data_IF_260138550873
#
_entry.id   IF_260138550873
#
_cell.length_a   1.000
_cell.length_b   1.000
_cell.length_c   1.000
_cell.angle_alpha   90.00
_cell.angle_beta   90.00
_cell.angle_gamma   90.00
#
_symmetry.space_group_name_H-M   'P 1'
#
loop_
_entity.id
_entity.type
_entity.pdbx_description
1 polymer ?
#
# COMPACT_ATOMS: atom_id res chain seq x y z
N UNK A 1 -3.62 -40.40 32.39
CA UNK A 1 -2.82 -39.74 32.28
C UNK A 1 -3.25 -38.94 31.04
N UNK A 2 -2.72 -37.82 30.96
CA UNK A 2 -3.53 -37.00 29.76
C UNK A 2 -2.34 -37.68 28.24
N UNK A 3 -3.22 -37.92 27.24
CA UNK A 3 -2.47 -38.80 26.12
C UNK A 3 -1.47 -37.92 25.77
N UNK A 4 -0.15 -38.00 25.98
CA UNK A 4 1.55 -37.21 25.71
C UNK A 4 1.03 -37.07 24.22
N UNK A 5 0.92 -35.47 24.00
CA UNK A 5 1.03 -34.62 22.92
C UNK A 5 2.33 -34.91 21.81
N UNK A 6 1.14 -35.88 20.51
CA UNK A 6 2.12 -36.09 19.53
C UNK A 6 2.77 -35.00 18.88
N UNK A 7 2.78 -33.67 19.13
CA UNK A 7 3.38 -32.42 19.04
C UNK A 7 3.65 -31.74 19.57
N UNK A 8 4.75 -30.65 19.30
CA UNK A 8 5.06 -29.68 20.23
C UNK A 8 4.25 -28.50 20.44
N UNK A 9 3.48 -27.93 21.81
CA UNK A 9 2.80 -26.97 21.78
C UNK A 9 3.24 -25.96 21.60
N UNK A 10 4.58 -25.28 21.62
CA UNK A 10 4.75 -23.67 21.08
C UNK A 10 4.89 -23.86 19.80
N UNK A 11 5.59 -24.91 19.01
CA UNK A 11 5.37 -24.89 17.73
C UNK A 11 3.95 -24.85 16.98
N UNK A 12 2.77 -25.32 17.31
CA UNK A 12 1.26 -25.55 17.83
C UNK A 12 0.75 -24.12 17.68
N UNK A 13 1.52 -23.45 18.61
CA UNK A 13 1.10 -21.92 18.78
C UNK A 13 1.31 -20.98 17.42
N UNK A 14 2.82 -21.27 17.42
CA UNK A 14 3.54 -20.51 15.92
C UNK A 14 2.88 -20.78 14.99
N UNK A 15 2.66 -21.79 14.47
CA UNK A 15 1.76 -22.20 13.28
C UNK A 15 0.31 -21.58 13.50
N UNK A 16 -0.31 -21.48 14.67
CA UNK A 16 -1.19 -21.02 15.07
C UNK A 16 -1.42 -19.16 14.60
N UNK A 17 -0.46 -18.93 15.06
CA UNK A 17 -0.52 -17.13 15.13
C UNK A 17 0.38 -16.89 13.56
N UNK A 18 0.89 -17.74 12.54
CA UNK A 18 1.17 -17.87 11.06
C UNK A 18 -0.02 -17.35 10.44
N UNK A 19 -1.07 -17.95 10.79
CA UNK A 19 -2.94 -17.56 9.74
C UNK A 19 -3.34 -16.41 10.44
N UNK A 20 -3.07 -15.75 10.90
CA UNK A 20 -3.12 -14.78 11.69
C UNK A 20 -4.75 -14.53 11.56
N UNK A 21 -5.20 -15.51 12.50
CA UNK A 21 -6.58 -15.94 12.41
C UNK A 21 -7.56 -15.16 13.48
N UNK A 22 -6.93 -15.46 14.56
CA UNK A 22 -7.29 -15.00 15.96
C UNK A 22 -7.52 -13.11 16.09
N UNK A 23 -8.75 -12.99 16.81
CA UNK A 23 -9.34 -11.78 17.65
C UNK A 23 -9.68 -10.73 15.78
N UNK A 24 -9.98 -11.81 14.88
CA UNK A 24 -10.35 -11.19 13.40
C UNK A 24 -11.90 -11.43 13.58
N UNK A 25 -12.46 -10.49 12.81
CA UNK A 25 -14.13 -9.94 12.67
C UNK A 25 -14.32 -11.53 12.56
N UNK A 26 -15.94 -11.22 12.50
CA UNK A 26 -16.48 -12.23 12.12
C UNK A 26 -16.28 -12.27 10.45
N UNK A 27 -16.63 -13.72 9.72
CA UNK A 27 -16.49 -13.61 8.67
C UNK A 27 -17.68 -14.57 7.45
N UNK A 28 -18.63 -14.15 6.82
CA UNK A 28 -19.59 -14.84 6.26
C UNK A 28 -19.15 -16.35 5.72
N UNK A 29 -18.55 -16.59 5.10
CA UNK A 29 -17.49 -17.64 4.71
C UNK A 29 -17.31 -18.76 5.86
N UNK A 30 -16.96 -18.02 6.69
CA UNK A 30 -16.87 -19.19 7.96
C UNK A 30 -18.36 -19.69 9.09
N UNK A 31 -19.23 -18.06 8.96
CA UNK A 31 -20.74 -17.99 9.36
C UNK A 31 -21.06 -19.42 8.51
N UNK A 32 -21.17 -19.12 7.48
CA UNK A 32 -21.98 -20.28 6.22
C UNK A 32 -21.83 -22.00 6.15
N UNK A 33 -19.98 -21.98 6.96
CA UNK A 33 -19.66 -23.79 7.17
C UNK A 33 -20.17 -23.97 8.18
N UNK A 34 -20.10 -23.24 9.32
CA UNK A 34 -21.07 -23.96 10.98
C UNK A 34 -22.31 -23.52 10.69
N UNK A 35 -23.55 -22.78 10.09
CA UNK A 35 -24.86 -23.30 9.31
C UNK A 35 -24.74 -24.54 8.66
N UNK A 36 -24.52 -24.77 7.70
CA UNK A 36 -24.39 -26.09 6.88
C UNK A 36 -24.02 -27.21 8.20
N UNK A 37 -23.09 -27.10 8.45
CA UNK A 37 -22.80 -28.20 9.76
C UNK A 37 -23.96 -28.15 10.81
N UNK A 38 -24.61 -27.30 11.24
CA UNK A 38 -25.81 -27.31 12.06
C UNK A 38 -26.57 -27.89 11.61
N UNK A 39 -27.23 -27.58 10.12
CA UNK A 39 -28.47 -27.91 9.35
C UNK A 39 -28.06 -29.85 9.26
N UNK A 40 -26.79 -30.03 8.52
CA UNK A 40 -26.55 -31.75 8.79
C UNK A 40 -26.98 -32.09 9.27
N UNK A 41 -26.10 -31.77 10.48
CA UNK A 41 -26.06 -32.38 11.56
C UNK A 41 -27.46 -32.78 12.53
N UNK A 42 -28.10 -31.60 11.80
CA UNK A 42 -29.83 -31.45 13.07
C UNK A 42 -29.61 -30.87 14.32
N UNK A 43 -28.33 -29.92 14.66
CA UNK A 43 -27.58 -30.01 16.05
C UNK A 43 -27.86 -28.60 16.24
N UNK A 44 -28.57 -27.52 17.56
CA UNK A 44 -28.71 -26.38 17.68
C UNK A 44 -27.44 -25.46 17.96
N UNK A 45 -26.09 -26.04 17.98
CA UNK A 45 -24.89 -26.00 18.19
C UNK A 45 -23.86 -26.01 16.82
N UNK A 46 -23.25 -24.90 16.43
CA UNK A 46 -21.91 -25.81 15.52
C UNK A 46 -20.90 -24.25 15.96
N UNK A 47 -19.61 -24.52 15.81
CA UNK A 47 -18.82 -23.43 16.11
C UNK A 47 -17.52 -24.08 15.35
N UNK A 48 -16.76 -22.99 14.64
CA UNK A 48 -15.55 -23.35 14.23
C UNK A 48 -14.82 -22.35 15.03
N UNK A 49 -13.55 -23.31 15.90
CA UNK A 49 -12.86 -22.52 16.74
C UNK A 49 -11.29 -23.11 17.02
N UNK A 50 -10.79 -22.31 17.54
CA UNK A 50 -9.00 -22.42 17.86
C UNK A 50 -8.50 -22.44 19.01
N UNK A 51 -7.62 -23.05 19.07
CA UNK A 51 -7.37 -23.63 20.41
C UNK A 51 -5.52 -22.46 20.61
N UNK A 52 -6.44 -21.42 21.59
CA UNK A 52 -4.92 -19.88 21.99
C UNK A 52 -4.26 -21.20 22.96
N UNK A 53 -3.17 -20.15 23.89
CA UNK A 53 -2.20 -20.49 24.58
C UNK A 53 -3.36 -20.73 26.26
N UNK A 54 -4.39 -20.00 26.43
CA UNK A 54 -5.07 -20.25 27.60
C UNK A 54 -6.42 -19.91 27.07
N UNK A 55 -6.81 -19.97 26.08
CA UNK A 55 -8.46 -19.46 25.87
C UNK A 55 -8.98 -20.64 24.39
N UNK A 56 -9.98 -21.32 24.17
CA UNK A 56 -10.60 -21.38 22.88
C UNK A 56 -11.25 -20.48 22.19
N UNK A 57 -11.02 -19.78 21.01
CA UNK A 57 -11.28 -18.59 20.50
C UNK A 57 -12.32 -18.78 19.22
N UNK A 58 -13.60 -18.34 19.13
CA UNK A 58 -14.22 -18.45 18.23
C UNK A 58 -14.18 -17.64 16.79
N UNK A 59 -13.81 -18.59 15.97
CA UNK A 59 -13.97 -17.75 14.40
C UNK A 59 -15.34 -17.56 13.86
N UNK A 60 -16.05 -18.41 14.08
CA UNK A 60 -17.40 -18.44 13.97
C UNK A 60 -18.47 -19.08 14.58
N UNK A 61 -19.20 -19.00 15.22
CA UNK A 61 -20.82 -19.82 16.78
C UNK A 61 -21.75 -19.50 15.97
N UNK A 62 -22.70 -20.86 16.33
CA UNK A 62 -24.29 -20.34 16.07
C UNK A 62 -24.54 -20.85 17.77
N UNK A 63 -25.39 -20.58 18.16
CA UNK A 63 -26.16 -21.17 19.40
C UNK A 63 -25.45 -20.84 20.65
N UNK A 64 -24.09 -20.63 21.17
CA UNK A 64 -24.27 -20.40 22.28
C UNK A 64 -24.14 -18.99 22.36
N UNK A 65 -23.56 -17.94 21.61
CA UNK A 65 -23.74 -16.09 22.25
C UNK A 65 -22.80 -15.91 22.56
N UNK A 66 -21.47 -16.23 22.73
CA UNK A 66 -20.19 -16.13 23.06
C UNK A 66 -18.93 -16.12 22.38
N UNK A 67 -17.95 -15.67 21.92
CA UNK A 67 -17.20 -15.28 21.11
C UNK A 67 -15.15 -16.26 21.66
N UNK A 68 -15.58 -16.53 22.89
CA UNK A 68 -14.84 -17.50 23.47
C UNK A 68 -14.64 -18.27 24.64
N UNK A 69 -14.19 -18.71 24.84
CA UNK A 69 -14.13 -19.70 26.50
C UNK A 69 -12.81 -19.86 27.15
N UNK A 70 -12.68 -20.09 28.19
CA UNK A 70 -11.47 -20.36 29.15
C UNK A 70 -10.80 -21.74 28.85
N UNK A 71 -9.45 -22.14 28.51
CA UNK A 71 -9.22 -23.45 28.10
C UNK A 71 -9.09 -24.73 28.58
N UNK A 72 -9.39 -24.34 30.19
CA UNK A 72 -9.67 -25.19 31.20
C UNK A 72 -11.41 -25.96 30.78
N UNK A 73 -11.86 -25.19 30.74
CA UNK A 73 -13.82 -25.85 30.16
C UNK A 73 -13.44 -26.21 28.51
N UNK A 74 -12.84 -26.00 28.25
CA UNK A 74 -12.85 -26.29 26.74
C UNK A 74 -12.90 -28.08 25.88
N UNK A 75 -13.73 -28.53 26.56
CA UNK A 75 -14.08 -29.71 25.66
C UNK A 75 -13.07 -29.72 24.08
N UNK A 76 -13.14 -28.70 23.45
CA UNK A 76 -12.44 -28.97 21.58
C UNK A 76 -11.27 -29.14 21.76
N UNK A 77 -10.33 -28.96 23.04
CA UNK A 77 -9.02 -28.91 23.12
C UNK A 77 -8.23 -30.50 23.15
N UNK A 78 -9.71 -31.30 24.03
CA UNK A 78 -9.94 -32.95 24.09
C UNK A 78 -9.04 -33.30 22.17
N UNK A 79 -10.20 -32.72 21.29
CA UNK A 79 -9.57 -33.22 20.29
C UNK A 79 -8.24 -33.23 19.54
N UNK A 80 -7.54 -31.96 19.80
CA UNK A 80 -6.75 -31.85 19.50
C UNK A 80 -5.50 -32.99 19.64
N UNK A 81 -5.65 -33.88 20.03
CA UNK A 81 -5.34 -35.04 21.01
C UNK A 81 -5.58 -36.73 19.91
N UNK A 82 -6.75 -36.39 18.72
CA UNK A 82 -7.14 -37.46 18.23
C UNK A 82 -6.62 -36.94 17.17
N UNK A 83 -6.94 -37.97 15.78
CA UNK A 83 -6.39 -38.21 14.48
C UNK A 83 -7.37 -37.30 13.33
N UNK A 84 -8.37 -37.48 13.32
CA UNK A 84 -8.87 -36.73 12.50
C UNK A 84 -10.82 -36.39 12.95
N UNK A 85 -11.26 -37.02 13.79
CA UNK A 85 -12.86 -36.58 14.62
C UNK A 85 -13.19 -37.14 16.15
N UNK A 86 -13.36 -36.18 17.15
CA UNK A 86 -13.59 -36.80 18.31
C UNK A 86 -14.98 -36.82 18.54
N UNK A 87 -15.58 -37.91 18.79
CA UNK A 87 -17.50 -37.47 18.74
C UNK A 87 -17.50 -38.58 20.15
N UNK A 88 -18.43 -37.51 20.66
CA UNK A 88 -18.73 -38.07 22.21
C UNK A 88 -20.54 -38.10 22.12
N UNK A 89 -21.07 -39.30 22.33
CA UNK A 89 -22.72 -39.06 22.25
C UNK A 89 -23.14 -38.66 23.37
N UNK A 90 -22.54 -39.20 24.73
CA UNK A 90 -22.95 -38.48 25.69
C UNK A 90 -21.47 -37.72 26.63
N UNK A 91 -21.17 -36.27 27.01
CA UNK A 91 -20.34 -36.37 27.88
C UNK A 91 -20.69 -36.53 28.93
N UNK A 92 -21.46 -36.87 29.84
CA UNK A 92 -21.81 -37.28 30.95
C UNK A 92 -21.14 -38.98 31.22
N UNK A 93 -20.89 -39.62 30.50
CA UNK A 93 -20.27 -41.30 30.23
C UNK A 93 -18.94 -41.00 29.99
N UNK A 94 -18.44 -40.02 29.47
CA UNK A 94 -16.87 -39.65 28.62
C UNK A 94 -16.30 -39.28 29.93
N UNK A 95 -14.99 -40.07 30.02
CA UNK A 95 -13.76 -39.59 31.24
C UNK A 95 -13.12 -38.43 31.25
N UNK A 96 -13.37 -38.16 29.27
CA UNK A 96 -12.50 -36.40 29.38
C UNK A 96 -13.51 -35.26 30.14
N UNK A 97 -14.86 -35.29 29.59
CA UNK A 97 -15.88 -34.47 30.18
C UNK A 97 -16.55 -34.57 30.76
N UNK A 98 -17.05 -35.67 31.87
CA UNK A 98 -18.03 -35.95 32.95
C UNK A 98 -17.84 -34.66 33.85
N UNK A 99 -16.94 -34.30 34.47
CA UNK A 99 -16.22 -33.17 35.59
C UNK A 99 -16.15 -32.10 34.86
N UNK A 100 -16.46 -31.38 33.35
CA UNK A 100 -16.30 -30.15 33.09
C UNK A 100 -17.62 -29.16 33.28
N UNK A 101 -17.33 -28.41 33.60
CA UNK A 101 -18.32 -27.08 34.15
C UNK A 101 -19.59 -26.93 33.09
N UNK A 102 -19.14 -27.26 31.73
CA UNK A 102 -20.24 -26.87 30.96
C UNK A 102 -20.99 -28.57 30.44
N UNK A 103 -20.55 -29.64 31.37
CA UNK A 103 -21.61 -30.52 31.47
C UNK A 103 -22.19 -30.89 32.78
N UNK A 104 -21.73 -30.33 33.60
CA UNK A 104 -22.45 -30.79 34.91
C UNK A 104 -23.45 -29.35 35.71
N UNK A 105 -23.49 -28.41 34.55
CA UNK A 105 -24.32 -27.13 35.08
C UNK A 105 -25.88 -27.04 35.21
N UNK A 106 -26.39 -26.75 35.80
CA UNK A 106 -27.91 -26.54 35.77
C UNK A 106 -28.89 -26.34 34.85
N UNK A 107 -28.13 -25.38 33.63
CA UNK A 107 -28.84 -24.51 33.44
C UNK A 107 -27.98 -25.07 31.58
N UNK A 108 -28.76 -25.37 30.45
CA UNK A 108 -28.04 -25.55 29.26
C UNK A 108 -26.32 -26.09 29.05
N UNK A 109 -26.87 -27.27 29.67
CA UNK A 109 -25.98 -28.61 29.76
C UNK A 109 -26.01 -29.30 28.48
N UNK A 110 -24.22 -29.48 28.12
CA UNK A 110 -23.95 -30.15 26.73
C UNK A 110 -23.61 -31.73 27.37
N UNK A 111 -24.72 -32.16 25.89
CA UNK A 111 -24.90 -33.60 26.37
C UNK A 111 -23.84 -34.46 25.02
N UNK A 112 -24.08 -33.69 23.85
CA UNK A 112 -23.42 -34.19 22.68
C UNK A 112 -22.23 -33.32 22.01
N UNK A 113 -21.28 -33.71 21.70
CA UNK A 113 -20.18 -33.04 20.87
C UNK A 113 -19.29 -34.04 19.71
N UNK A 114 -19.67 -33.56 18.31
CA UNK A 114 -18.82 -33.63 17.69
C UNK A 114 -17.36 -32.89 17.17
N UNK A 115 -16.20 -33.01 17.05
CA UNK A 115 -15.23 -31.66 16.63
C UNK A 115 -14.43 -32.55 15.48
N UNK A 116 -14.44 -32.38 14.08
CA UNK A 116 -13.39 -32.72 13.29
C UNK A 116 -12.52 -31.65 13.29
N UNK A 117 -11.30 -32.12 13.31
CA UNK A 117 -9.72 -31.47 13.70
C UNK A 117 -9.05 -30.51 12.88
N UNK A 118 -9.25 -29.59 12.72
CA UNK A 118 -8.55 -28.47 11.82
C UNK A 118 -7.40 -28.93 11.99
N UNK A 119 -6.35 -29.36 10.86
CA UNK A 119 -5.08 -28.87 10.83
C UNK A 119 -4.21 -28.47 9.57
N UNK A 120 -3.28 -27.55 10.36
CA UNK A 120 -2.29 -27.16 9.73
C UNK A 120 -1.79 -28.56 7.94
N UNK A 121 -1.02 -28.04 7.03
CA UNK A 121 -0.52 -28.84 5.85
C UNK A 121 0.63 -29.71 6.73
N UNK A 122 1.37 -28.77 7.64
CA UNK A 122 2.60 -29.62 8.76
C UNK A 122 1.64 -30.32 9.45
N UNK A 123 0.65 -30.83 9.46
CA UNK A 123 0.00 -31.79 10.98
C UNK A 123 -0.57 -31.21 11.89
N UNK A 124 0.39 -29.79 11.97
CA UNK A 124 -0.36 -29.30 13.53
C UNK A 124 -1.64 -29.02 13.86
N UNK A 125 -2.29 -29.48 14.62
CA UNK A 125 -3.57 -29.44 15.21
C UNK A 125 -4.32 -27.94 15.45
N UNK A 126 -5.24 -27.26 14.84
CA UNK A 126 -5.07 -25.35 15.41
C UNK A 126 -6.34 -25.53 16.48
N UNK A 127 -7.53 -26.15 15.84
CA UNK A 127 -8.86 -26.23 16.48
C UNK A 127 -9.65 -27.04 15.34
N UNK A 128 -11.15 -26.66 15.97
CA UNK A 128 -12.20 -27.70 15.50
C UNK A 128 -13.34 -26.89 14.70
N UNK A 129 -13.81 -27.61 13.89
CA UNK A 129 -15.01 -26.72 13.21
C UNK A 129 -15.98 -28.45 13.61
N UNK A 130 -16.97 -27.46 15.15
CA UNK A 130 -17.63 -28.60 16.01
C UNK A 130 -19.25 -28.59 15.84
N UNK A 131 -20.12 -29.73 15.74
CA UNK A 131 -21.22 -29.42 16.87
C UNK A 131 -21.13 -29.96 18.14
N UNK A 132 -22.46 -29.05 18.21
CA UNK A 132 -23.10 -29.78 19.72
C UNK A 132 -24.47 -29.78 20.23
N UNK A 133 -24.92 -30.30 21.15
CA UNK A 133 -26.13 -30.50 21.62
C UNK A 133 -26.22 -30.66 23.06
N UNK A 134 -27.35 -30.31 23.53
CA UNK A 134 -27.98 -30.60 24.94
C UNK A 134 -28.60 -31.83 24.94
N UNK A 135 -28.99 -32.60 23.97
CA UNK A 135 -28.95 -34.13 23.91
C UNK A 135 -28.37 -34.60 23.51
N UNK A 136 -28.09 -36.33 24.32
CA UNK A 136 -27.02 -37.49 23.74
C UNK A 136 -27.43 -37.83 22.24
N UNK A 137 -26.53 -37.92 21.24
CA UNK A 137 -26.49 -37.93 19.80
C UNK A 137 -25.94 -39.05 19.45
N UNK A 138 -25.98 -39.83 18.37
CA UNK A 138 -25.58 -40.88 17.53
C UNK A 138 -24.91 -39.53 16.15
N UNK A 139 -24.26 -39.78 15.52
CA UNK A 139 -24.07 -39.23 13.77
C UNK A 139 -24.02 -40.66 13.17
N UNK A 140 -24.61 -40.11 11.62
CA UNK A 140 -24.73 -41.19 10.69
C UNK A 140 -22.96 -41.11 10.23
N UNK A 141 -22.72 -42.12 9.36
CA UNK A 141 -21.03 -41.86 8.48
C UNK A 141 -21.43 -40.75 7.66
N UNK A 142 -21.97 -40.77 6.95
CA UNK A 142 -22.79 -39.44 5.91
C UNK A 142 -22.36 -38.36 6.91
N UNK A 143 -22.82 -38.14 7.84
CA UNK A 143 -22.85 -36.47 8.47
C UNK A 143 -21.44 -36.84 9.35
N UNK A 144 -20.90 -37.47 9.60
CA UNK A 144 -19.31 -37.53 10.41
C UNK A 144 -18.39 -37.44 8.87
N UNK A 145 -18.73 -37.45 7.48
CA UNK A 145 -17.77 -37.54 6.36
C UNK A 145 -17.82 -35.82 6.03
N UNK A 146 -19.54 -35.40 5.86
CA UNK A 146 -19.71 -34.09 5.90
C UNK A 146 -18.94 -32.95 6.60
N UNK A 147 -19.02 -33.35 8.20
CA UNK A 147 -18.20 -32.68 9.11
C UNK A 147 -16.53 -32.39 8.84
N UNK A 148 -16.14 -33.86 8.33
CA UNK A 148 -14.32 -33.79 7.52
C UNK A 148 -14.58 -32.84 6.48
N UNK A 149 -15.33 -32.86 5.26
CA UNK A 149 -15.37 -31.87 4.65
C UNK A 149 -15.29 -30.53 4.66
N UNK A 150 -16.53 -30.11 5.72
CA UNK A 150 -16.43 -28.90 6.01
C UNK A 150 -15.61 -28.19 6.72
N UNK A 151 -14.81 -29.31 7.81
CA UNK A 151 -12.74 -28.86 7.93
C UNK A 151 -12.15 -28.73 7.27
N UNK A 152 -12.22 -29.82 6.09
CA UNK A 152 -11.30 -29.60 4.83
C UNK A 152 -11.58 -28.11 4.18
N UNK A 153 -12.70 -27.35 3.84
CA UNK A 153 -13.06 -26.04 3.58
C UNK A 153 -12.40 -25.08 4.58
N UNK A 154 -12.80 -24.86 6.06
CA UNK A 154 -12.41 -24.25 6.70
C UNK A 154 -10.62 -23.82 6.37
N UNK A 155 -9.87 -25.54 6.60
CA UNK A 155 -8.57 -25.19 6.18
C UNK A 155 -8.02 -24.39 4.61
N UNK A 156 -8.96 -24.53 3.91
CA UNK A 156 -9.04 -23.95 2.68
C UNK A 156 -8.76 -22.53 2.89
N UNK A 157 -9.95 -21.99 3.44
CA UNK A 157 -10.10 -20.48 3.49
C UNK A 157 -9.36 -19.93 4.52
N UNK A 158 -8.84 -20.89 5.76
CA UNK A 158 -7.11 -20.40 5.97
C UNK A 158 -6.25 -20.32 5.48
N UNK A 159 -6.24 -21.49 4.09
CA UNK A 159 -5.04 -20.64 3.57
C UNK A 159 -4.86 -19.91 2.40
N UNK A 160 -6.40 -19.68 2.04
CA UNK A 160 -6.78 -18.28 1.08
C UNK A 160 -6.26 -17.37 2.11
N UNK A 161 -6.59 -17.23 3.21
CA UNK A 161 -6.64 -15.73 4.11
C UNK A 161 -5.22 -15.58 3.86
N UNK A 162 -4.46 -16.58 4.22
CA UNK A 162 -2.87 -16.22 4.56
C UNK A 162 -2.33 -15.87 3.26
N UNK A 163 -2.17 -16.90 2.43
CA UNK A 163 -1.93 -16.30 0.82
C UNK A 163 -1.84 -14.65 0.32
N UNK A 164 -3.50 -14.95 0.40
CA UNK A 164 -4.11 -13.29 -0.15
C UNK A 164 -3.31 -12.19 0.59
N UNK A 165 -2.99 -12.09 2.34
CA UNK A 165 -2.26 -11.05 2.99
C UNK A 165 -1.44 -10.85 2.56
N UNK A 166 -0.36 -12.27 2.30
CA UNK A 166 1.16 -12.01 2.13
C UNK A 166 1.38 -11.31 0.50
N UNK A 167 0.30 -11.95 -0.41
CA UNK A 167 0.31 -10.85 -1.74
C UNK A 167 0.28 -9.62 -1.67
N UNK A 168 -0.86 -8.98 -1.28
CA UNK A 168 -1.20 -7.71 -0.87
C UNK A 168 0.04 -6.73 -0.34
N UNK A 169 0.64 -7.59 0.39
CA UNK A 169 1.73 -6.45 1.18
C UNK A 169 2.84 -6.90 0.05
N UNK A 170 3.01 -7.81 -0.77
CA UNK A 170 3.95 -8.35 -1.06
C UNK A 170 3.79 -7.02 -2.68
N UNK A 171 2.51 -6.94 -3.17
CA UNK A 171 2.24 -5.89 -4.58
C UNK A 171 2.40 -4.69 -3.94
N UNK A 172 2.17 -3.76 -2.27
CA UNK A 172 2.22 -3.00 -2.32
C UNK A 172 4.00 -2.49 -1.96
N UNK A 173 4.63 -3.05 -1.21
CA UNK A 173 5.83 -2.85 -1.49
C UNK A 173 6.22 -2.98 -3.21
N UNK A 174 6.20 -3.49 -3.65
CA UNK A 174 6.38 -3.10 -5.29
C UNK A 174 6.06 -1.78 -6.03
N UNK A 175 4.62 -2.15 -5.29
CA UNK A 175 4.35 -0.59 -6.41
C UNK A 175 4.87 0.69 -5.50
N UNK A 176 5.47 0.72 -4.33
CA UNK A 176 6.21 1.67 -3.76
C UNK A 176 7.18 1.95 -4.46
N UNK A 177 8.49 0.30 -4.19
CA UNK A 177 9.56 0.74 -5.04
C UNK A 177 9.68 0.93 -6.41
N UNK A 178 8.69 0.91 -7.27
CA UNK A 178 8.45 1.35 -8.38
C UNK A 178 8.05 2.81 -8.62
N UNK A 179 7.44 3.11 -7.65
CA UNK A 179 7.23 4.77 -7.64
C UNK A 179 8.12 5.28 -7.34
N UNK A 180 9.51 4.79 -6.55
CA UNK A 180 10.16 5.57 -6.09
C UNK A 180 11.77 5.53 -7.53
N UNK A 181 11.30 4.42 -7.72
CA UNK A 181 12.50 4.23 -8.81
C UNK A 181 12.26 4.91 -9.80
N UNK A 182 10.90 5.03 -10.49
CA UNK A 182 10.22 5.94 -11.37
C UNK A 182 10.63 7.36 -11.02
N UNK A 183 10.48 7.61 -10.12
CA UNK A 183 10.54 9.13 -9.43
C UNK A 183 12.04 9.81 -9.42
N UNK A 184 13.10 8.64 -8.95
CA UNK A 184 14.59 8.67 -9.35
C UNK A 184 15.23 8.23 -10.84
N UNK A 185 14.48 7.93 -11.63
CA UNK A 185 14.57 8.36 -12.96
C UNK A 185 14.31 9.60 -13.59
N UNK A 186 12.83 10.05 -13.48
CA UNK A 186 12.54 11.21 -14.04
C UNK A 186 12.56 12.24 -13.80
N UNK A 187 12.74 12.56 -12.69
CA UNK A 187 12.73 13.92 -10.99
C UNK A 187 13.90 13.93 -10.86
N UNK A 188 14.26 15.39 -10.77
CA UNK A 188 15.30 15.56 -9.42
C UNK A 188 14.89 15.65 -8.42
N UNK A 189 15.55 15.11 -7.86
CA UNK A 189 15.04 14.65 -6.15
C UNK A 189 14.83 15.89 -5.75
N UNK A 190 15.15 17.22 -5.56
CA UNK A 190 15.52 18.70 -4.93
C UNK A 190 14.39 19.20 -5.00
N UNK A 191 13.94 19.44 -6.55
CA UNK A 191 13.15 20.08 -7.17
C UNK A 191 11.88 19.29 -7.56
N UNK A 192 11.58 17.92 -7.60
CA UNK A 192 10.42 17.14 -8.21
C UNK A 192 10.06 17.82 -9.65
N UNK A 193 11.06 18.27 -10.18
CA UNK A 193 10.80 18.72 -11.59
C UNK A 193 11.32 17.94 -12.64
N UNK A 194 11.43 17.36 -13.70
CA UNK A 194 11.80 16.44 -14.53
C UNK A 194 13.60 16.95 -14.41
N UNK A 195 14.13 15.61 -14.26
CA UNK A 195 15.93 15.28 -14.19
C UNK A 195 15.90 15.88 -16.05
N UNK A 196 16.89 16.46 -16.38
CA UNK A 196 18.17 16.29 -18.04
C UNK A 196 17.65 14.99 -18.25
N UNK A 197 17.63 13.87 -17.74
CA UNK A 197 17.61 12.59 -19.03
C UNK A 197 15.76 12.39 -18.86
N UNK A 198 15.19 13.01 -17.99
CA UNK A 198 13.66 12.71 -18.48
C UNK A 198 12.84 13.63 -19.39
N UNK A 199 13.79 14.94 -19.35
CA UNK A 199 13.58 15.90 -20.68
C UNK A 199 14.09 15.48 -21.59
N UNK A 200 15.48 15.32 -22.22
CA UNK A 200 15.58 14.88 -23.19
C UNK A 200 14.98 13.52 -23.79
N UNK A 201 14.79 12.82 -22.65
CA UNK A 201 13.44 11.75 -23.41
C UNK A 201 12.17 12.11 -23.69
N UNK A 202 11.55 13.47 -23.26
CA UNK A 202 10.68 14.00 -23.87
C UNK A 202 10.80 14.59 -24.96
N UNK A 203 11.88 15.37 -25.32
CA UNK A 203 12.25 15.96 -26.77
C UNK A 203 12.20 15.22 -27.65
N UNK A 204 12.84 14.05 -27.63
CA UNK A 204 12.58 12.60 -28.34
C UNK A 204 11.34 12.47 -28.73
N UNK A 205 10.04 12.17 -27.85
CA UNK A 205 9.22 11.98 -28.42
C UNK A 205 8.13 13.16 -29.28
N UNK A 206 8.60 14.50 -29.31
CA UNK A 206 8.40 15.59 -29.89
C UNK A 206 8.74 15.63 -31.67
N UNK A 207 9.77 15.19 -31.54
CA UNK A 207 11.06 15.01 -32.72
C UNK A 207 10.48 14.21 -34.38
N UNK A 208 9.51 13.24 -34.26
CA UNK A 208 9.44 12.32 -35.33
C UNK A 208 7.97 12.83 -35.97
N UNK A 209 7.13 12.78 -34.86
CA UNK A 209 5.28 12.49 -35.05
C UNK A 209 4.26 13.65 -35.89
N UNK A 210 4.99 14.80 -36.01
CA UNK A 210 4.12 16.23 -35.95
C UNK A 210 4.73 17.26 -36.69
N UNK A 211 5.11 16.96 -37.88
CA UNK A 211 5.72 18.08 -38.51
C UNK A 211 4.45 19.60 -38.68
N UNK A 212 3.35 19.13 -38.09
CA UNK A 212 1.87 20.36 -38.03
C UNK A 212 2.04 20.78 -36.55
N UNK A 213 2.34 20.78 -34.97
CA UNK A 213 2.39 20.60 -34.12
C UNK A 213 4.18 21.38 -33.71
N UNK A 214 5.03 21.40 -34.17
CA UNK A 214 6.43 21.74 -34.09
C UNK A 214 6.01 22.96 -34.09
N UNK A 215 5.13 23.80 -35.00
CA UNK A 215 4.96 25.42 -35.20
C UNK A 215 4.28 26.29 -34.05
N UNK A 216 5.24 26.65 -33.33
CA UNK A 216 4.89 27.20 -31.89
C UNK A 216 5.43 26.64 -30.61
N UNK A 217 6.15 25.71 -30.69
CA UNK A 217 7.06 25.22 -29.56
C UNK A 217 8.69 26.39 -29.46
N UNK A 218 8.60 26.78 -28.00
CA UNK A 218 9.12 27.64 -27.51
C UNK A 218 10.28 26.78 -26.63
N UNK A 219 11.50 27.13 -26.47
CA UNK A 219 12.19 26.43 -25.33
C UNK A 219 12.68 27.87 -24.91
N UNK A 220 12.25 27.77 -23.16
CA UNK A 220 12.61 28.59 -22.30
C UNK A 220 13.98 28.45 -21.37
N UNK A 221 14.88 28.81 -21.35
CA UNK A 221 16.33 29.00 -20.16
C UNK A 221 15.78 29.78 -19.22
N UNK A 222 15.72 29.48 -18.52
CA UNK A 222 15.71 30.38 -16.44
C UNK A 222 17.06 30.01 -15.40
N UNK A 223 17.31 31.03 -15.39
CA UNK A 223 18.47 31.03 -14.69
C UNK A 223 17.90 32.43 -13.34
N UNK A 224 18.25 31.22 -11.40
CA UNK A 224 17.58 32.34 -10.90
C UNK A 224 19.35 33.55 -10.37
N UNK A 225 18.59 34.69 -10.47
CA UNK A 225 19.26 35.72 -10.68
C UNK A 225 20.23 35.86 -9.20
N UNK A 226 21.71 35.82 -9.06
CA UNK A 226 22.19 35.87 -7.75
C UNK A 226 22.43 34.50 -7.00
N UNK A 227 21.89 33.64 -7.21
CA UNK A 227 21.81 32.29 -6.59
C UNK A 227 23.13 32.08 -5.77
N UNK A 228 24.12 32.55 -6.55
CA UNK A 228 25.44 32.00 -5.38
C UNK A 228 25.76 32.71 -4.71
N UNK A 229 25.50 33.86 -4.84
CA UNK A 229 25.11 34.87 -3.68
C UNK A 229 24.61 34.74 -2.71
N UNK A 230 23.67 33.84 -2.88
CA UNK A 230 22.82 33.81 -1.42
C UNK A 230 23.14 32.22 -0.95
N UNK A 231 23.88 31.15 -1.44
CA UNK A 231 24.32 30.32 -1.06
C UNK A 231 25.56 30.96 -0.13
N UNK A 232 26.45 31.31 -0.70
CA UNK A 232 27.35 32.22 0.21
C UNK A 232 27.08 32.87 0.90
N UNK A 233 25.83 33.70 1.46
CA UNK A 233 25.44 34.58 2.04
C UNK A 233 25.03 33.67 3.52
N UNK A 234 23.79 32.58 2.88
CA UNK A 234 23.15 32.17 3.60
C UNK A 234 23.42 30.14 3.76
N UNK A 235 24.19 30.04 3.14
CA UNK A 235 24.90 28.71 2.99
C UNK A 235 23.75 27.99 1.91
N UNK A 236 24.22 26.11 1.41
CA UNK A 236 23.90 25.49 0.50
C UNK A 236 22.27 25.53 0.79
N UNK A 237 21.98 25.04 2.09
CA UNK A 237 20.96 24.34 2.81
C UNK A 237 19.68 25.67 2.57
N UNK A 238 19.91 26.86 2.60
CA UNK A 238 18.76 28.15 1.96
C UNK A 238 18.63 28.20 0.60
N UNK A 239 20.36 27.82 0.12
CA UNK A 239 20.14 27.53 -1.36
C UNK A 239 19.26 26.57 -1.66
N UNK A 240 18.85 25.25 -1.24
CA UNK A 240 18.25 24.44 -1.77
C UNK A 240 16.83 24.61 -1.45
N UNK A 241 16.09 25.27 -0.52
CA UNK A 241 15.10 26.24 -0.42
C UNK A 241 14.50 27.09 -0.89
N UNK A 242 15.62 27.60 -1.57
CA UNK A 242 15.42 28.25 -3.00
C UNK A 242 15.05 28.00 -4.07
N UNK A 243 15.65 26.99 -4.68
CA UNK A 243 15.55 26.13 -5.97
C UNK A 243 14.10 25.14 -5.71
N UNK A 244 13.55 24.67 -4.51
CA UNK A 244 12.36 24.33 -4.49
C UNK A 244 11.25 24.80 -4.38
N UNK A 245 11.25 26.08 -3.68
CA UNK A 245 10.29 27.21 -4.17
C UNK A 245 10.25 27.93 -5.21
N UNK A 246 11.52 28.06 -6.10
CA UNK A 246 11.60 28.68 -7.41
C UNK A 246 10.99 27.58 -7.90
N UNK A 247 10.87 26.45 -8.75
CA UNK A 247 10.39 24.99 -9.09
C UNK A 247 8.91 24.92 -8.69
N UNK A 248 8.58 25.26 -7.64
CA UNK A 248 7.08 25.77 -6.82
C UNK A 248 6.58 26.44 -8.04
N UNK A 249 6.60 27.52 -8.20
CA UNK A 249 6.14 29.00 -8.61
C UNK A 249 6.47 28.94 -9.90
N UNK A 250 7.02 28.12 -10.83
CA UNK A 250 7.48 27.56 -11.99
C UNK A 250 6.68 26.78 -12.23
N UNK A 251 6.30 25.57 -11.62
CA UNK A 251 4.88 24.53 -11.38
C UNK A 251 3.72 25.06 -11.38
N UNK A 252 3.55 26.55 -10.91
CA UNK A 252 2.17 27.18 -11.31
C UNK A 252 1.92 27.70 -12.33
N UNK A 253 3.13 28.44 -12.82
CA UNK A 253 2.73 29.51 -13.43
C UNK A 253 2.63 28.68 -15.15
N UNK A 254 3.29 27.84 -15.42
CA UNK A 254 3.90 27.09 -16.61
C UNK A 254 2.17 25.61 -16.32
N UNK A 255 1.80 25.55 -17.46
CA UNK A 255 1.00 24.56 -17.93
C UNK A 255 1.31 23.08 -17.47
N UNK A 256 0.39 22.12 -17.18
CA UNK A 256 0.64 20.63 -17.01
C UNK A 256 1.17 20.17 -17.52
N UNK A 257 1.29 20.61 -19.43
CA UNK A 257 1.20 20.03 -20.30
C UNK A 257 3.12 20.39 -20.64
N UNK A 258 3.03 21.41 -20.58
CA UNK A 258 4.85 21.98 -20.51
C UNK A 258 5.87 21.06 -19.74
N UNK A 259 7.34 20.98 -20.50
CA UNK A 259 7.95 20.27 -19.91
C UNK A 259 8.39 21.24 -19.12
N UNK A 260 8.91 21.39 -17.85
CA UNK A 260 10.08 21.81 -16.76
C UNK A 260 10.86 20.88 -16.17
N UNK A 261 12.58 21.45 -16.57
CA UNK A 261 13.55 20.58 -16.21
C UNK A 261 14.16 21.03 -15.25
N UNK A 262 15.12 20.73 -13.99
CA UNK A 262 15.89 21.34 -13.57
C UNK A 262 17.18 21.00 -14.74
N UNK A 263 18.01 21.81 -15.25
CA UNK A 263 18.95 21.36 -16.39
C UNK A 263 20.19 21.48 -15.46
N UNK A 264 20.25 22.45 -14.68
CA UNK A 264 22.22 22.57 -13.78
C UNK A 264 21.48 22.91 -12.53
N UNK A 265 22.57 23.70 -11.42
CA UNK A 265 22.50 24.25 -10.39
C UNK A 265 21.12 24.82 -9.78
N UNK A 266 21.20 25.91 -10.77
CA UNK A 266 20.32 27.05 -10.63
C UNK A 266 19.51 27.52 -11.85
N UNK A 267 19.84 26.49 -12.62
CA UNK A 267 19.20 27.05 -14.38
C UNK A 267 18.40 25.79 -14.49
N UNK A 268 17.51 26.43 -15.14
CA UNK A 268 15.93 25.18 -15.75
C UNK A 268 15.88 25.75 -17.04
N UNK A 269 15.03 24.60 -17.30
CA UNK A 269 14.32 24.67 -18.68
C UNK A 269 13.03 24.54 -19.46
N UNK A 270 12.18 24.86 -19.76
CA UNK A 270 10.79 24.64 -20.21
C UNK A 270 10.92 24.72 -21.59
N UNK A 271 10.18 23.26 -22.36
CA UNK A 271 9.52 23.51 -23.43
C UNK A 271 7.93 23.37 -23.37
N UNK A 272 7.52 24.54 -24.13
CA UNK A 272 5.88 24.83 -23.99
C UNK A 272 5.49 25.52 -25.50
N UNK A 273 4.21 25.83 -25.78
CA UNK A 273 3.71 26.03 -26.67
C UNK A 273 3.32 27.53 -26.67
N UNK A 274 3.50 28.18 -27.43
CA UNK A 274 3.17 29.67 -27.77
C UNK A 274 3.08 30.09 -29.53
N UNK A 275 2.19 30.89 -29.48
CA UNK A 275 0.94 31.07 -30.63
C UNK A 275 2.31 32.25 -31.45
N UNK A 276 3.15 33.47 -30.79
CA UNK A 276 3.53 34.51 -30.96
C UNK A 276 4.49 34.77 -30.22
N UNK A 277 5.98 35.59 -30.79
CA UNK A 277 6.81 36.06 -30.01
C UNK A 277 6.62 37.08 -28.91
N UNK A 278 4.95 37.98 -28.86
CA UNK A 278 4.52 38.53 -27.72
C UNK A 278 4.26 37.95 -26.79
N UNK A 279 3.38 36.42 -27.00
CA UNK A 279 3.26 35.44 -26.01
C UNK A 279 4.03 35.03 -25.67
N UNK A 280 4.93 34.65 -25.97
CA UNK A 280 6.50 34.09 -25.52
C UNK A 280 7.08 34.86 -24.23
N UNK A 281 6.95 36.18 -24.81
CA UNK A 281 7.37 36.77 -23.95
C UNK A 281 6.91 37.44 -22.68
N UNK A 282 5.44 37.56 -22.94
CA UNK A 282 4.48 37.85 -22.08
C UNK A 282 4.57 36.63 -21.03
N UNK A 283 5.02 35.41 -20.95
CA UNK A 283 5.07 33.91 -20.62
C UNK A 283 6.12 34.49 -19.47
N UNK A 284 7.31 34.42 -20.15
CA UNK A 284 8.60 34.62 -19.63
C UNK A 284 8.43 36.00 -17.92
N UNK A 285 7.92 36.75 -18.84
CA UNK A 285 7.52 38.01 -17.79
C UNK A 285 6.74 37.68 -16.33
N UNK A 286 5.42 36.59 -16.77
CA UNK A 286 4.76 36.39 -15.88
C UNK A 286 5.18 35.51 -15.12
N UNK A 287 6.57 34.54 -15.51
CA UNK A 287 6.81 33.88 -14.49
C UNK A 287 7.57 34.88 -13.67
N UNK A 288 8.57 35.41 -14.29
CA UNK A 288 9.68 36.19 -13.43
C UNK A 288 8.97 37.52 -12.25
N UNK A 289 7.57 38.06 -12.88
CA UNK A 289 6.98 38.34 -11.94
C UNK A 289 6.23 37.45 -10.88
N UNK A 290 5.76 36.33 -11.24
CA UNK A 290 5.32 35.64 -9.97
C UNK A 290 6.40 35.07 -8.80
N UNK A 291 7.84 34.91 -9.37
CA UNK A 291 9.38 34.79 -8.76
C UNK A 291 9.56 36.12 -7.46
N UNK A 292 9.10 37.11 -8.01
CA UNK A 292 9.73 38.11 -7.81
C UNK A 292 8.52 39.07 -6.70
N UNK A 293 6.67 37.89 -6.74
CA UNK A 293 6.08 38.81 -5.63
C UNK A 293 5.68 37.63 -4.71
N UNK A 294 6.51 36.33 -4.90
CA UNK A 294 6.55 35.40 -3.74
C UNK A 294 8.29 35.15 -3.15
N UNK A 295 8.35 36.41 -1.90
CA UNK A 295 9.67 35.65 -1.70
C UNK A 295 9.35 35.30 -0.48
N UNK A 296 10.44 34.63 -0.64
CA UNK A 296 10.95 33.27 1.02
C UNK A 296 11.26 33.60 2.35
N UNK A 297 10.46 33.38 3.01
CA UNK A 297 10.65 34.03 4.56
C UNK A 297 11.65 33.21 5.04
N UNK A 298 12.43 33.47 5.80
CA UNK A 298 13.87 32.86 6.06
C UNK A 298 14.28 33.67 7.74
N UNK A 299 14.16 33.08 8.72
CA UNK A 299 14.79 33.51 10.22
C UNK A 299 13.84 34.96 10.17
N UNK A 300 14.28 36.54 10.51
CA UNK A 300 13.74 37.80 10.33
C UNK A 300 13.71 38.09 9.26
N UNK A 301 14.33 37.74 7.47
CA UNK A 301 14.19 38.79 6.90
C UNK A 301 13.52 37.41 5.59
N UNK A 302 13.26 38.44 4.59
CA UNK A 302 12.38 37.77 3.28
C UNK A 302 13.62 38.12 2.66
N UNK A 303 13.73 36.69 1.85
CA UNK A 303 14.98 36.32 0.49
C UNK A 303 13.80 36.65 -0.94
N UNK A 304 14.25 37.88 -1.69
CA UNK A 304 13.38 38.06 -2.60
C UNK A 304 14.52 37.29 -3.65
N UNK A 305 13.58 36.29 -4.58
CA UNK A 305 13.89 35.45 -5.44
C UNK A 305 13.67 35.91 -7.50
N UNK A 306 14.41 36.14 -8.01
CA UNK A 306 14.66 36.72 -8.85
C UNK A 306 14.76 35.77 -10.39
N UNK A 307 15.06 35.93 -11.63
CA UNK A 307 15.26 35.38 -12.91
C UNK A 307 15.68 35.72 -13.81
N UNK A 308 16.53 35.36 -14.96
CA UNK A 308 16.63 36.00 -16.34
C UNK A 308 16.03 34.80 -16.99
N UNK A 309 15.47 35.07 -17.76
CA UNK A 309 14.71 34.43 -18.69
C UNK A 309 15.43 34.68 -20.51
N UNK A 310 15.85 33.52 -20.96
CA UNK A 310 16.16 33.12 -22.67
C UNK A 310 14.95 33.06 -22.76
N UNK A 311 14.32 32.81 -24.49
CA UNK A 311 13.33 32.14 -24.96
C UNK A 311 14.23 31.92 -26.40
N UNK A 312 14.18 30.96 -26.93
CA UNK A 312 14.14 30.40 -28.75
C UNK A 312 12.97 29.31 -29.09
N UNK A 313 12.69 29.35 -30.27
CA UNK A 313 11.82 28.90 -31.10
C UNK A 313 12.27 27.58 -30.87
N UNK A 314 11.85 26.38 -30.66
CA UNK A 314 12.45 25.21 -30.99
C UNK A 314 12.45 24.75 -32.38
N UNK A 315 13.17 24.48 -32.86
CA UNK A 315 13.22 23.40 -34.10
C UNK A 315 13.80 21.95 -33.77
N UNK A 316 12.70 21.42 -34.20
CA UNK A 316 13.14 19.81 -33.97
C UNK A 316 14.10 19.02 -35.24
N UNK A 317 14.76 19.84 -35.90
CA UNK A 317 15.58 19.27 -36.91
C UNK A 317 17.13 19.61 -35.80
N UNK A 318 17.08 20.55 -35.74
CA UNK A 318 18.49 20.83 -34.60
C UNK A 318 18.53 19.92 -33.58
N UNK A 319 19.50 19.64 -33.32
CA UNK A 319 20.37 19.03 -32.28
C UNK A 319 19.47 19.71 -30.73
N UNK A 320 19.68 18.71 -29.68
CA UNK A 320 18.95 20.04 -28.23
C UNK A 320 19.89 20.73 -27.97
N UNK A 321 21.56 20.49 -28.01
CA UNK A 321 22.41 21.57 -27.77
C UNK A 321 22.34 22.77 -28.42
N UNK A 322 22.08 22.51 -30.14
CA UNK A 322 22.03 23.85 -30.64
C UNK A 322 20.55 24.24 -30.46
N UNK A 323 19.21 24.21 -29.99
CA UNK A 323 18.50 24.92 -29.69
C UNK A 323 18.65 25.49 -28.40
N UNK A 324 19.11 24.76 -27.17
CA UNK A 324 19.62 25.29 -26.18
C UNK A 324 20.62 26.95 -26.53
N UNK A 325 21.29 26.31 -27.05
CA UNK A 325 22.54 27.11 -27.27
C UNK A 325 21.75 28.75 -28.05
N UNK A 326 20.85 29.11 -28.57
CA UNK A 326 19.95 30.22 -29.35
C UNK A 326 18.86 30.82 -27.61
N UNK A 327 18.67 29.95 -26.97
CA UNK A 327 17.90 30.35 -25.88
C UNK A 327 19.32 31.00 -24.71
N UNK A 328 20.34 30.29 -24.92
CA UNK A 328 21.19 30.93 -23.82
C UNK A 328 21.98 32.24 -24.34
N UNK A 329 21.99 32.28 -25.44
CA UNK A 329 22.52 33.90 -26.43
C UNK A 329 21.30 34.45 -26.08
N UNK A 330 20.09 34.57 -26.26
CA UNK A 330 18.64 35.59 -25.44
C UNK A 330 19.53 35.55 -23.79
N UNK A 331 19.35 34.62 -22.95
CA UNK A 331 19.65 34.64 -21.87
C UNK A 331 20.61 36.23 -21.43
N UNK A 332 21.80 35.41 -22.29
CA UNK A 332 23.19 36.20 -21.84
C UNK A 332 22.80 37.90 -22.11
N UNK A 333 21.94 37.77 -22.88
CA UNK A 333 21.38 38.91 -23.24
C UNK A 333 20.06 40.17 -21.93
N UNK A 334 19.41 39.46 -21.73
CA UNK A 334 18.63 39.01 -20.79
C UNK A 334 19.15 39.53 -19.49
N UNK A 335 20.04 38.84 -19.24
CA UNK A 335 21.15 39.20 -17.90
C UNK A 335 22.01 40.55 -18.02
N UNK A 336 22.56 40.52 -19.41
CA UNK A 336 23.79 41.97 -19.32
C UNK A 336 23.10 43.26 -19.70
N UNK A 337 21.63 43.44 -20.21
CA UNK A 337 20.80 44.40 -20.48
C UNK A 337 19.99 44.74 -19.47
N UNK A 338 19.71 43.96 -18.57
CA UNK A 338 18.89 43.95 -17.17
C UNK A 338 17.59 43.84 -17.17
N UNK A 339 17.19 43.54 -18.43
CA UNK A 339 15.69 43.44 -19.26
C UNK A 339 15.16 42.20 -18.34
N UNK A 340 15.66 41.14 -18.14
CA UNK A 340 15.60 40.07 -17.48
C UNK A 340 14.43 39.29 -18.18
N UNK A 341 14.06 39.12 -19.62
CA UNK A 341 13.70 38.46 -20.56
C UNK A 341 14.01 38.88 -21.89
N UNK A 342 14.56 38.33 -22.51
CA UNK A 342 14.77 38.50 -24.15
C UNK A 342 14.30 36.71 -25.04
N UNK A 343 13.65 37.42 -26.08
CA UNK A 343 13.77 36.05 -27.16
C UNK A 343 14.98 35.82 -28.23
N UNK A 344 15.08 35.13 -28.51
CA UNK A 344 15.94 35.02 -29.84
C UNK A 344 15.72 35.47 -30.90
N UNK A 345 16.19 36.64 -31.94
CA UNK A 345 15.82 37.07 -33.01
C UNK A 345 17.29 36.51 -33.83
N UNK A 346 16.77 35.62 -34.87
CA UNK A 346 18.12 35.02 -35.86
C UNK A 346 18.31 35.97 -36.33
#
# INVERSE_FOLDING_TARGET
>A
MPPTASFNEERRLEVLRDYDILDTQVEQAYTDLINCAAYICNAPIAVINFIDADRQWFKAERGLGIRETPLDISICRHALFEEDIMIIEDTRTDARTRVNPLVSGNNKALRFYAGALIKSKNGFPLGTLCVLDYQPRTLTDEQVELLKALRRQTMLLLEYRRIHKAQNKLLNELNHARGEMQRLAHEDPLTGLLNRRAFEAKLALVSPLKHKQARGMLLMLIDLDNFKQINDSYGHQVGDIVLNHAAGIMKQVLRTEDALCRWGGDEFIALLEAGSGEQAIKIGHRLRNALNKSPLPHAEQTLRVSASVGLAWFHPQRSLDDNIAQADKALYHAKRDGIGVTLFSA
#
